data_IF_665262142261
#
_entry.id   IF_665262142261
#
_cell.length_a   1.000
_cell.length_b   1.000
_cell.length_c   1.000
_cell.angle_alpha   90.00
_cell.angle_beta   90.00
_cell.angle_gamma   90.00
#
_symmetry.space_group_name_H-M   'P 1'
#
loop_
_entity.id
_entity.type
_entity.pdbx_description
1 polymer ?
#
# COMPACT_ATOMS: atom_id res chain seq x y z
N UNK A 1 -12.01 -28.20 -29.76
CA UNK A 1 -12.11 -26.10 -29.83
C UNK A 1 -11.93 -25.70 -28.10
N UNK A 2 -11.82 -24.67 -27.85
CA UNK A 2 -10.77 -24.44 -26.81
C UNK A 2 -11.87 -23.76 -25.40
N UNK A 3 -11.67 -23.86 -24.58
CA UNK A 3 -11.97 -22.77 -23.51
C UNK A 3 -10.92 -22.91 -22.80
N UNK A 4 -10.26 -21.42 -22.60
CA UNK A 4 -8.90 -21.05 -22.07
C UNK A 4 -9.70 -21.37 -20.12
N UNK A 5 -8.66 -22.11 -19.31
CA UNK A 5 -8.94 -21.78 -18.20
C UNK A 5 -7.33 -21.05 -18.00
N UNK A 6 -7.12 -19.99 -18.58
CA UNK A 6 -6.41 -18.82 -17.81
C UNK A 6 -6.54 -19.26 -16.06
N UNK A 7 -5.38 -19.93 -15.54
CA UNK A 7 -5.23 -19.72 -14.17
C UNK A 7 -4.57 -18.09 -14.19
N UNK A 8 -5.47 -17.48 -13.81
CA UNK A 8 -5.12 -16.35 -13.64
C UNK A 8 -4.40 -15.85 -12.12
N UNK A 9 -3.05 -15.24 -12.49
CA UNK A 9 -1.97 -15.39 -11.16
C UNK A 9 -2.37 -15.99 -9.72
N UNK A 10 -0.85 -16.64 -9.81
CA UNK A 10 -0.37 -16.53 -8.32
C UNK A 10 -0.50 -16.09 -7.62
N UNK A 11 -1.25 -17.27 -6.65
CA UNK A 11 -2.00 -17.35 -5.09
C UNK A 11 -1.54 -16.30 -4.68
N UNK A 12 -1.93 -15.09 -4.00
CA UNK A 12 -1.33 -14.12 -3.41
C UNK A 12 -1.21 -14.55 -2.24
N UNK A 13 0.46 -14.76 -2.00
CA UNK A 13 0.95 -15.70 -0.81
C UNK A 13 0.37 -14.71 0.15
N UNK A 14 -0.51 -15.93 1.57
CA UNK A 14 -0.67 -15.18 2.51
C UNK A 14 -0.34 -15.20 3.46
N UNK A 15 0.93 -14.53 4.01
CA UNK A 15 1.88 -14.27 4.36
C UNK A 15 1.71 -12.38 4.92
N UNK A 16 1.18 -12.07 5.69
CA UNK A 16 1.34 -10.86 6.10
C UNK A 16 1.26 -9.77 5.15
N UNK A 17 -0.04 -9.88 3.90
CA UNK A 17 0.00 -9.28 2.61
C UNK A 17 0.90 -7.58 3.45
N UNK A 18 1.51 -7.42 2.55
CA UNK A 18 2.51 -6.00 2.13
C UNK A 18 1.93 -5.17 0.79
N UNK A 19 0.63 -3.77 1.04
CA UNK A 19 0.95 -4.08 -0.28
C UNK A 19 1.47 -2.19 -0.53
N UNK A 20 1.66 -1.85 -1.94
CA UNK A 20 2.33 -0.83 -2.56
C UNK A 20 1.06 0.53 -2.05
N UNK A 21 1.23 1.38 -1.57
CA UNK A 21 0.59 2.01 -1.14
C UNK A 21 1.64 3.49 -1.82
N UNK A 22 0.54 4.51 -1.51
CA UNK A 22 0.78 6.17 -1.39
C UNK A 22 0.39 6.65 -0.44
N UNK A 23 1.86 7.00 0.24
CA UNK A 23 1.53 7.79 1.59
C UNK A 23 1.41 9.54 1.54
N UNK A 24 0.51 9.67 2.12
CA UNK A 24 0.29 11.38 2.20
C UNK A 24 1.19 11.62 3.50
N UNK A 25 2.33 12.37 3.34
CA UNK A 25 3.12 12.80 4.69
C UNK A 25 3.93 14.13 4.80
N UNK A 26 2.80 15.55 5.17
CA UNK A 26 3.45 16.70 4.43
C UNK A 26 3.95 16.64 5.50
N UNK A 27 3.81 16.12 7.44
CA UNK A 27 4.78 16.27 8.51
C UNK A 27 6.30 15.60 8.24
N UNK A 28 6.59 14.99 7.16
CA UNK A 28 7.84 14.19 6.59
C UNK A 28 7.52 12.89 7.10
N UNK A 29 8.81 12.34 7.03
CA UNK A 29 8.93 10.51 7.02
C UNK A 29 8.77 10.00 9.00
N UNK A 30 9.19 10.70 9.56
CA UNK A 30 9.16 9.96 11.23
C UNK A 30 8.11 9.32 11.80
N UNK A 31 6.99 9.25 11.14
CA UNK A 31 5.59 8.55 11.13
C UNK A 31 6.00 6.80 10.83
N UNK A 32 5.65 5.98 11.55
CA UNK A 32 5.43 4.47 10.53
C UNK A 32 4.43 3.57 10.41
N UNK A 33 3.14 4.69 11.24
CA UNK A 33 2.06 4.70 11.27
C UNK A 33 0.61 5.51 9.98
N UNK A 34 0.18 4.60 9.75
CA UNK A 34 -0.87 5.86 9.06
C UNK A 34 -2.44 5.41 8.87
N UNK A 35 -3.24 6.67 8.90
CA UNK A 35 -4.89 5.97 8.72
C UNK A 35 -5.15 5.35 7.41
N UNK A 36 -6.00 4.55 7.24
CA UNK A 36 -6.14 4.21 5.72
C UNK A 36 -6.80 5.85 5.09
N UNK A 37 -7.46 7.17 5.52
CA UNK A 37 -7.24 7.93 4.97
C UNK A 37 -6.51 9.17 4.69
N UNK A 38 -4.80 8.46 4.74
CA UNK A 38 -3.52 8.99 4.44
C UNK A 38 -2.64 8.18 3.19
N UNK A 39 -3.75 6.89 3.02
CA UNK A 39 -3.05 6.14 2.31
C UNK A 39 -3.39 5.33 1.19
N UNK A 40 -3.12 5.58 0.17
CA UNK A 40 -3.63 4.89 -1.03
C UNK A 40 -2.97 3.49 -1.32
N UNK A 41 -3.95 2.54 -1.65
CA UNK A 41 -3.39 1.08 -1.64
C UNK A 41 -3.48 0.83 -3.34
N UNK A 42 -2.20 0.44 -3.93
CA UNK A 42 -2.09 0.22 -5.42
C UNK A 42 -1.88 -1.44 -5.79
N UNK A 43 -2.27 -1.58 -6.44
CA UNK A 43 -2.00 -3.01 -7.44
C UNK A 43 -0.43 -3.26 -7.45
N UNK A 44 0.27 -2.23 -7.54
CA UNK A 44 1.83 -2.64 -7.70
C UNK A 44 2.23 -1.82 -7.44
N UNK A 45 3.91 -1.84 -7.04
CA UNK A 45 4.80 -0.81 -6.45
C UNK A 45 4.77 -0.14 -8.16
N UNK A 46 5.09 0.01 -9.01
CA UNK A 46 5.18 0.78 -10.08
C UNK A 46 4.06 1.51 -9.88
N UNK A 47 2.63 1.29 -9.97
CA UNK A 47 1.83 1.93 -9.78
C UNK A 47 2.25 3.23 -8.88
N UNK A 48 2.25 2.55 -7.86
CA UNK A 48 2.41 3.45 -6.63
C UNK A 48 3.59 4.59 -6.65
N UNK A 49 4.41 4.09 -7.78
CA UNK A 49 5.67 5.05 -7.71
C UNK A 49 5.04 5.97 -8.64
N UNK A 50 3.95 5.64 -9.67
CA UNK A 50 4.31 6.80 -10.78
C UNK A 50 2.97 7.64 -9.77
N UNK A 51 2.32 7.52 -8.80
CA UNK A 51 1.47 8.39 -8.27
C UNK A 51 2.39 8.85 -7.05
N UNK A 52 3.25 8.94 -7.24
CA UNK A 52 4.32 9.05 -5.77
C UNK A 52 4.75 10.62 -6.46
N UNK A 53 4.05 11.72 -5.44
CA UNK A 53 4.56 13.01 -5.84
C UNK A 53 5.19 13.57 -4.50
N UNK A 54 6.64 13.68 -4.59
CA UNK A 54 7.34 14.40 -3.54
C UNK A 54 7.24 15.37 -3.50
N UNK A 55 6.80 16.46 -4.74
CA UNK A 55 6.66 17.71 -4.14
C UNK A 55 5.24 18.13 -3.59
N UNK A 56 4.35 17.16 -4.01
CA UNK A 56 2.68 17.12 -2.91
C UNK A 56 3.00 16.33 -1.88
N UNK A 57 4.24 16.20 -1.19
CA UNK A 57 4.61 15.09 -0.01
C UNK A 57 3.56 13.66 0.01
N UNK A 58 3.38 13.87 -1.50
CA UNK A 58 3.24 12.05 -0.96
C UNK A 58 4.10 10.87 -1.84
N UNK A 59 4.22 10.12 -0.96
CA UNK A 59 5.53 8.93 -1.48
C UNK A 59 5.12 7.75 -1.23
N UNK A 60 5.61 6.80 -2.40
CA UNK A 60 5.34 5.17 -2.70
C UNK A 60 6.14 5.09 -1.58
N UNK A 61 5.48 3.57 -1.09
CA UNK A 61 6.06 3.03 0.12
C UNK A 61 5.10 1.45 -0.07
N UNK A 62 5.82 0.52 1.21
CA UNK A 62 5.22 -0.75 1.36
C UNK A 62 4.98 -0.77 2.45
N UNK A 63 3.12 -0.95 2.72
CA UNK A 63 2.57 -0.68 4.36
C UNK A 63 1.94 -2.56 4.15
N UNK A 64 1.95 -3.09 5.44
CA UNK A 64 1.46 -3.40 5.39
C UNK A 64 -0.09 -3.33 6.71
N UNK A 65 -1.46 -3.91 6.05
CA UNK A 65 -2.39 -3.76 6.53
C UNK A 65 -3.65 -4.10 5.63
N UNK A 66 -4.95 -3.49 5.95
CA UNK A 66 -5.40 -2.77 6.79
C UNK A 66 -5.71 -3.35 8.38
N UNK A 67 -4.99 -3.15 9.20
CA UNK A 67 -5.34 -3.66 10.63
C UNK A 67 -6.37 -2.81 11.49
N UNK A 68 -7.55 -3.34 11.44
CA UNK A 68 -8.85 -2.74 12.22
C UNK A 68 -8.47 -2.41 13.80
N UNK A 69 -8.35 -1.42 14.07
CA UNK A 69 -8.42 -1.05 15.53
C UNK A 69 -9.55 -1.16 16.12
N UNK A 70 -9.64 -1.63 17.80
CA UNK A 70 -10.96 -1.29 18.27
C UNK A 70 -11.89 -0.20 18.45
N UNK A 71 -11.25 0.90 18.22
CA UNK A 71 -11.74 2.03 17.71
C UNK A 71 -12.57 2.72 16.61
N UNK A 72 -12.04 1.60 15.10
CA UNK A 72 -12.67 1.47 14.29
C UNK A 72 -12.03 1.67 13.01
N UNK A 73 -10.76 2.44 13.52
CA UNK A 73 -9.93 2.57 12.39
C UNK A 73 -8.72 2.05 11.76
N UNK A 74 -8.81 1.90 10.39
CA UNK A 74 -7.99 1.14 9.84
C UNK A 74 -6.56 2.04 9.58
N UNK A 75 -5.52 0.81 10.17
CA UNK A 75 -4.15 1.49 10.22
C UNK A 75 -3.28 0.22 9.29
N UNK A 76 -2.22 1.29 8.53
CA UNK A 76 -1.26 0.50 7.58
C UNK A 76 -0.04 0.85 8.60
N UNK A 77 0.82 0.12 8.80
CA UNK A 77 1.89 -0.35 9.08
C UNK A 77 2.91 0.09 8.18
N UNK A 78 3.79 1.12 8.05
CA UNK A 78 4.84 1.39 7.01
C UNK A 78 5.77 0.35 7.38
N UNK A 79 6.52 -0.67 6.10
CA UNK A 79 7.30 -1.56 6.21
C UNK A 79 8.65 -0.30 6.02
N UNK A 80 8.55 -0.26 4.27
CA UNK A 80 9.37 0.58 3.46
C UNK A 80 9.34 1.52 2.89
N UNK A 81 9.73 2.68 2.40
CA UNK A 81 9.58 3.73 1.24
C UNK A 81 10.32 3.21 0.18
N UNK A 82 9.35 3.84 -1.00
CA UNK A 82 10.25 3.15 -2.23
C UNK A 82 10.76 4.28 -3.07
N UNK A 83 10.88 5.52 -2.56
CA UNK A 83 11.97 6.37 -2.57
C UNK A 83 13.19 6.19 -2.60
#
# INVERSE_FOLDING_TARGET
MPQASSLFTDIESRVVGTSAVVIYSPSGKKRQRFPEGVVEVYASEADALAHADPAKSRHAAIASGPSRSSEGFRLFYLVRWLD
#
